data_IF_450178257211
#
_entry.id   IF_450178257211
#
_cell.length_a   1.000
_cell.length_b   1.000
_cell.length_c   1.000
_cell.angle_alpha   90.00
_cell.angle_beta   90.00
_cell.angle_gamma   90.00
#
_symmetry.space_group_name_H-M   'P 1'
#
loop_
_entity.id
_entity.type
_entity.pdbx_description
1 polymer ?
#
# COMPACT_ATOMS: atom_id res chain seq x y z
N UNK A 1 -72.58 7.90 -19.26
CA UNK A 1 -71.41 8.48 -18.81
C UNK A 1 -70.12 8.07 -18.67
N UNK A 2 -68.82 7.96 -19.07
CA UNK A 2 -67.88 6.79 -19.21
C UNK A 2 -66.60 8.13 -18.58
N UNK A 3 -66.54 7.70 -17.07
CA UNK A 3 -65.05 8.08 -16.08
C UNK A 3 -64.09 7.34 -17.07
N UNK A 4 -63.30 8.34 -17.62
CA UNK A 4 -62.28 8.06 -18.11
C UNK A 4 -61.08 8.87 -16.81
N UNK A 5 -60.58 7.59 -16.25
CA UNK A 5 -59.17 7.61 -15.24
C UNK A 5 -57.82 7.63 -15.99
N UNK A 6 -57.51 9.00 -16.21
CA UNK A 6 -56.08 8.72 -16.68
C UNK A 6 -54.94 8.85 -15.48
N UNK A 7 -53.69 7.60 -15.34
CA UNK A 7 -53.04 6.99 -14.53
C UNK A 7 -51.94 7.97 -15.28
N UNK A 8 -51.14 9.13 -14.83
CA UNK A 8 -50.08 9.57 -15.07
C UNK A 8 -49.48 9.09 -14.38
N UNK A 9 -48.42 8.26 -14.58
CA UNK A 9 -47.35 7.78 -14.32
C UNK A 9 -46.26 8.56 -14.58
N UNK A 10 -45.68 9.20 -13.47
CA UNK A 10 -44.69 10.21 -13.31
C UNK A 10 -43.51 9.17 -12.55
N UNK A 11 -42.71 8.63 -13.72
CA UNK A 11 -41.32 8.28 -13.47
C UNK A 11 -40.38 8.90 -13.36
N UNK A 12 -40.58 9.51 -11.83
CA UNK A 12 -39.32 10.22 -11.01
C UNK A 12 -38.00 9.37 -11.09
N UNK A 13 -37.09 9.49 -12.43
CA UNK A 13 -35.69 9.59 -12.49
C UNK A 13 -35.41 10.20 -11.49
N UNK A 14 -35.09 9.39 -10.10
CA UNK A 14 -34.53 9.53 -9.02
C UNK A 14 -32.60 9.56 -9.71
N UNK A 15 -32.44 11.01 -9.87
CA UNK A 15 -31.05 11.45 -10.07
C UNK A 15 -30.15 11.05 -8.94
N UNK A 16 -30.01 9.63 -8.19
CA UNK A 16 -28.71 9.49 -7.72
C UNK A 16 -27.81 10.36 -7.74
N UNK A 17 -27.80 11.45 -7.35
CA UNK A 17 -26.37 12.06 -6.83
C UNK A 17 -26.06 11.61 -6.24
N UNK A 18 -24.45 10.55 -6.59
CA UNK A 18 -23.48 10.10 -5.44
C UNK A 18 -23.39 11.50 -4.50
N UNK A 19 -23.40 10.78 -3.19
CA UNK A 19 -23.00 11.60 -2.51
C UNK A 19 -21.48 11.60 -2.56
N UNK A 20 -21.16 12.56 -3.07
CA UNK A 20 -19.55 13.08 -3.54
C UNK A 20 -19.22 13.35 -2.16
N UNK A 21 -19.01 12.82 -1.36
CA UNK A 21 -17.97 12.99 -0.33
C UNK A 21 -16.88 14.49 -0.94
N UNK A 22 -17.46 15.48 -0.48
CA UNK A 22 -16.17 16.65 -0.57
C UNK A 22 -14.44 16.39 0.11
N UNK A 23 -14.27 15.38 -0.36
CA UNK A 23 -12.80 15.42 -0.08
C UNK A 23 -11.62 15.44 -1.04
N UNK A 24 -10.77 16.68 -0.31
CA UNK A 24 -10.14 17.10 -0.73
C UNK A 24 -8.48 16.23 -0.02
N UNK A 25 -8.02 14.68 -0.33
CA UNK A 25 -7.03 14.41 -0.34
C UNK A 25 -5.70 14.84 0.46
N UNK A 26 -4.90 15.83 -0.86
CA UNK A 26 -4.04 16.35 -0.20
C UNK A 26 -4.30 17.68 0.69
N UNK A 27 -5.16 18.35 0.92
CA UNK A 27 -5.32 18.98 2.02
C UNK A 27 -5.65 18.44 2.85
N UNK A 28 -6.38 17.48 3.76
CA UNK A 28 -6.68 16.95 4.69
C UNK A 28 -5.00 16.35 5.13
N UNK A 29 -4.45 15.61 4.17
CA UNK A 29 -3.24 14.89 4.15
C UNK A 29 -2.21 16.04 4.84
N UNK A 30 -2.19 17.20 4.25
CA UNK A 30 -1.26 18.41 4.86
C UNK A 30 -2.08 18.64 6.29
N UNK A 31 -3.00 18.59 6.83
CA UNK A 31 -3.45 19.16 8.17
C UNK A 31 -3.57 18.31 9.14
N UNK A 32 -3.45 16.89 8.60
CA UNK A 32 -3.75 15.58 9.56
C UNK A 32 -2.50 14.90 10.01
N UNK A 33 -1.76 14.86 8.80
CA UNK A 33 -0.22 14.11 8.81
C UNK A 33 0.38 15.11 9.71
N UNK A 34 0.99 13.92 11.13
CA UNK A 34 1.84 14.02 12.42
C UNK A 34 3.52 13.61 12.06
N UNK A 35 4.39 14.52 12.16
CA UNK A 35 5.62 14.59 11.90
C UNK A 35 6.25 14.70 13.38
N UNK A 36 6.86 13.58 13.71
CA UNK A 36 7.22 12.92 15.17
C UNK A 36 8.80 12.79 15.12
N UNK A 37 9.28 13.43 15.72
CA UNK A 37 10.95 12.73 16.17
C UNK A 37 11.06 11.79 17.07
N UNK A 38 11.54 10.72 16.96
CA UNK A 38 11.75 9.86 17.49
C UNK A 38 13.08 9.24 18.02
N UNK A 39 13.59 9.32 19.21
CA UNK A 39 15.50 9.24 19.39
C UNK A 39 15.04 7.31 20.19
N UNK A 40 16.38 6.73 19.51
CA UNK A 40 16.93 5.52 20.04
C UNK A 40 17.99 5.31 20.93
N UNK A 41 17.90 5.73 22.26
CA UNK A 41 18.47 5.86 23.36
C UNK A 41 19.73 4.98 23.11
N UNK A 42 19.63 4.20 22.66
CA UNK A 42 20.50 2.25 22.79
C UNK A 42 21.40 2.49 21.63
N UNK A 43 21.33 3.24 20.64
CA UNK A 43 22.22 3.36 19.69
C UNK A 43 22.26 5.28 18.93
N UNK A 44 21.99 5.82 20.35
CA UNK A 44 22.34 7.58 19.72
C UNK A 44 21.99 8.06 18.58
N UNK A 45 20.49 7.63 18.09
CA UNK A 45 20.16 8.24 16.86
C UNK A 45 18.49 8.74 17.20
N UNK A 46 18.53 9.75 16.75
CA UNK A 46 16.94 10.40 16.00
C UNK A 46 16.90 9.83 14.41
N UNK A 47 15.81 9.98 14.43
CA UNK A 47 14.86 9.55 13.16
C UNK A 47 13.83 10.50 13.19
N UNK A 48 12.79 11.12 12.02
CA UNK A 48 11.25 12.01 11.87
C UNK A 48 11.03 10.38 11.43
N UNK A 49 9.32 10.65 11.53
CA UNK A 49 8.36 9.71 10.99
C UNK A 49 7.19 10.81 10.44
N UNK A 50 6.77 10.96 9.24
CA UNK A 50 5.69 11.06 8.57
C UNK A 50 4.55 10.55 8.78
N UNK A 51 3.78 9.95 9.52
CA UNK A 51 2.57 9.44 9.32
C UNK A 51 0.83 10.15 9.71
N UNK A 52 -0.21 9.34 9.11
CA UNK A 52 -1.49 9.44 9.94
C UNK A 52 -1.54 8.48 10.85
N UNK A 53 -2.78 8.82 11.74
CA UNK A 53 -3.03 8.13 12.79
C UNK A 53 -4.21 7.31 12.45
N UNK A 54 -3.68 5.71 13.09
CA UNK A 54 -4.83 4.67 12.87
C UNK A 54 -5.60 4.78 13.74
N UNK A 55 -5.65 5.63 14.57
CA UNK A 55 -6.89 5.42 15.86
C UNK A 55 -7.87 6.63 15.54
N UNK A 56 -7.30 7.70 15.05
CA UNK A 56 -8.43 8.68 14.44
C UNK A 56 -9.39 8.26 12.95
N UNK A 57 -10.62 8.96 13.36
CA UNK A 57 -11.20 9.12 12.34
C UNK A 57 -11.54 10.22 11.39
N UNK A 58 -10.83 10.31 10.30
CA UNK A 58 -10.76 11.54 9.24
C UNK A 58 -11.92 11.66 8.61
N UNK A 59 -12.55 12.63 8.34
CA UNK A 59 -13.16 12.93 7.88
C UNK A 59 -13.41 12.80 6.08
N UNK A 60 -12.35 12.09 5.58
CA UNK A 60 -12.21 11.81 4.13
C UNK A 60 -12.28 9.96 4.58
N UNK A 61 -13.18 9.61 4.08
CA UNK A 61 -13.43 8.31 4.03
C UNK A 61 -12.52 7.21 3.05
N UNK A 62 -11.51 7.75 2.28
CA UNK A 62 -10.68 7.40 1.75
C UNK A 62 -9.00 7.34 2.46
N UNK A 63 -9.18 8.23 3.10
CA UNK A 63 -7.94 8.22 4.72
C UNK A 63 -8.77 7.02 5.46
N UNK A 64 -9.63 6.96 6.07
CA UNK A 64 -10.07 5.71 6.71
C UNK A 64 -9.80 4.43 6.28
N UNK A 65 -9.85 3.93 5.05
CA UNK A 65 -10.29 2.89 4.48
C UNK A 65 -8.89 2.50 3.83
N UNK A 66 -8.07 3.30 3.86
CA UNK A 66 -6.16 3.30 3.14
C UNK A 66 -5.20 4.07 4.18
N UNK A 67 -5.55 3.99 5.34
CA UNK A 67 -4.56 4.75 6.16
C UNK A 67 -3.01 3.79 6.03
N UNK A 68 -3.10 2.23 6.06
CA UNK A 68 -1.66 2.21 6.30
C UNK A 68 -1.24 2.16 4.49
N UNK A 69 -1.99 1.97 3.78
CA UNK A 69 -1.16 2.44 1.66
C UNK A 69 -0.99 3.86 2.05
N UNK A 70 -1.97 4.68 2.62
CA UNK A 70 -1.28 6.35 2.81
C UNK A 70 -0.20 6.62 3.45
N UNK A 71 0.31 5.66 4.57
CA UNK A 71 1.32 5.77 5.08
C UNK A 71 2.68 4.61 4.85
N UNK A 72 2.37 4.26 3.72
CA UNK A 72 3.14 3.20 2.80
C UNK A 72 3.75 4.45 1.81
N UNK A 73 2.80 6.04 1.29
CA UNK A 73 3.36 6.94 0.25
C UNK A 73 3.69 7.52 1.32
N UNK A 74 3.69 7.98 2.44
CA UNK A 74 3.83 9.85 3.13
C UNK A 74 5.66 9.32 4.09
N UNK A 75 6.20 9.02 3.13
CA UNK A 75 7.31 8.11 4.03
C UNK A 75 7.69 8.12 5.50
N UNK A 76 8.42 7.55 6.09
CA UNK A 76 9.13 7.65 7.20
C UNK A 76 10.75 8.25 7.16
N UNK A 77 10.70 9.72 8.03
CA UNK A 77 12.03 10.31 7.49
C UNK A 77 13.40 9.73 8.54
N UNK A 78 13.42 8.54 7.13
CA UNK A 78 15.44 8.35 7.82
C UNK A 78 16.43 9.05 7.15
N UNK A 79 16.24 9.55 6.06
CA UNK A 79 17.09 10.27 5.26
C UNK A 79 16.76 11.39 4.69
N UNK A 80 17.34 12.50 4.21
CA UNK A 80 17.60 13.37 3.35
C UNK A 80 16.11 14.61 4.21
N UNK A 81 16.18 14.92 5.05
CA UNK A 81 14.79 15.80 6.24
C UNK A 81 15.75 15.80 7.62
N UNK A 82 17.26 16.03 7.74
CA UNK A 82 17.75 16.57 8.94
C UNK A 82 17.14 17.38 9.84
N UNK A 83 17.10 18.30 9.17
CA UNK A 83 16.74 19.81 9.64
C UNK A 83 14.99 19.29 10.01
N UNK A 84 14.34 17.97 9.77
CA UNK A 84 13.09 18.25 10.49
C UNK A 84 13.64 17.43 11.90
N UNK A 85 14.43 17.07 12.18
CA UNK A 85 14.82 16.57 13.26
C UNK A 85 15.27 17.78 14.28
N UNK A 86 15.43 18.81 14.21
CA UNK A 86 16.09 20.16 15.37
C UNK A 86 14.46 20.33 15.79
N UNK A 87 14.98 21.16 17.44
CA UNK A 87 14.02 21.26 17.96
C UNK A 87 13.18 22.56 17.04
N UNK A 88 11.70 22.06 16.70
CA UNK A 88 11.11 23.08 16.17
C UNK A 88 9.90 22.67 16.81
N UNK A 89 8.47 23.67 17.25
CA UNK A 89 7.14 23.38 17.12
C UNK A 89 7.12 22.25 16.43
N UNK A 90 5.51 21.85 16.72
CA UNK A 90 4.54 20.89 15.39
C UNK A 90 4.07 21.10 14.12
N UNK A 91 3.73 22.50 14.53
CA UNK A 91 3.21 22.86 13.34
C UNK A 91 4.52 23.95 12.32
N UNK A 92 5.33 23.87 12.69
CA UNK A 92 6.36 24.51 11.47
C UNK A 92 7.37 23.55 10.88
N UNK A 93 7.26 22.09 11.71
CA UNK A 93 7.88 20.91 11.75
C UNK A 93 6.71 20.26 10.65
N UNK A 94 5.49 20.33 10.68
CA UNK A 94 4.38 19.99 9.45
C UNK A 94 4.61 20.49 7.87
N UNK A 95 4.58 22.04 8.13
CA UNK A 95 4.75 22.76 7.06
C UNK A 95 6.16 22.42 6.35
N UNK A 96 7.24 22.32 7.31
CA UNK A 96 8.70 21.63 6.81
C UNK A 96 8.58 20.48 6.03
N UNK A 97 7.79 19.45 6.47
CA UNK A 97 7.48 18.24 5.98
C UNK A 97 6.83 18.78 4.39
N UNK A 98 6.13 18.96 4.76
CA UNK A 98 4.98 19.35 3.23
C UNK A 98 5.60 20.02 2.20
N UNK A 99 6.30 20.85 2.42
CA UNK A 99 7.44 22.01 1.22
C UNK A 99 8.22 21.17 0.36
N UNK A 100 8.89 19.79 1.40
CA UNK A 100 9.42 19.22 0.81
C UNK A 100 9.26 17.58 0.48
N UNK A 101 8.14 17.27 0.43
CA UNK A 101 7.32 16.27 0.21
C UNK A 101 6.56 16.60 -1.12
N UNK A 102 6.27 17.68 -1.22
CA UNK A 102 6.12 18.51 -2.58
C UNK A 102 6.66 18.59 -3.74
N UNK A 103 8.26 18.31 -3.35
CA UNK A 103 9.29 18.08 -4.35
C UNK A 103 9.90 16.72 -4.22
N UNK A 104 9.09 15.65 -3.39
CA UNK A 104 9.31 14.55 -3.88
C UNK A 104 8.39 13.75 -5.13
N UNK A 105 8.40 14.35 -6.55
CA UNK A 105 7.78 13.99 -7.66
C UNK A 105 7.19 12.61 -7.44
N UNK A 106 7.81 11.61 -7.19
CA UNK A 106 7.51 10.02 -7.39
C UNK A 106 6.62 9.28 -6.13
N UNK A 107 6.41 10.24 -5.14
CA UNK A 107 5.40 10.26 -3.71
C UNK A 107 4.52 10.97 -4.42
N UNK A 108 4.23 12.46 -3.83
CA UNK A 108 3.45 13.75 -4.28
C UNK A 108 2.73 13.58 -5.49
N UNK A 109 3.20 13.07 -6.75
CA UNK A 109 2.55 13.00 -7.91
C UNK A 109 1.30 11.96 -7.69
N UNK A 110 2.38 10.53 -6.87
CA UNK A 110 0.93 9.54 -7.35
C UNK A 110 -0.74 10.20 -6.30
N UNK A 111 -0.16 10.87 -5.16
CA UNK A 111 -1.09 11.22 -4.29
C UNK A 111 -2.19 12.57 -5.03
N UNK A 112 -1.49 13.16 -5.73
CA UNK A 112 -2.10 14.31 -6.72
C UNK A 112 -2.86 13.91 -7.59
N UNK A 113 -2.45 12.35 -7.97
CA UNK A 113 -2.91 11.62 -9.44
C UNK A 113 -4.13 10.96 -8.47
N UNK A 114 -3.90 10.32 -7.57
CA UNK A 114 -4.92 9.71 -6.25
C UNK A 114 -6.37 10.85 -6.18
N UNK A 115 -6.11 12.30 -6.04
CA UNK A 115 -6.78 13.47 -5.24
C UNK A 115 -7.88 13.46 -6.84
N UNK A 116 -6.83 13.71 -8.15
CA UNK A 116 -7.59 13.64 -9.29
C UNK A 116 -8.20 12.67 -9.89
N UNK A 117 -7.77 11.36 -9.57
CA UNK A 117 -8.90 10.65 -9.77
C UNK A 117 -10.36 10.12 -8.59
N UNK A 118 -9.96 10.91 -7.59
CA UNK A 118 -11.55 11.01 -6.60
C UNK A 118 -12.30 12.21 -7.09
N UNK A 119 -11.71 13.35 -7.71
CA UNK A 119 -12.47 14.65 -8.21
C UNK A 119 -13.03 13.87 -9.51
N UNK A 120 -12.76 12.90 -10.09
CA UNK A 120 -13.57 12.87 -11.42
C UNK A 120 -12.49 13.30 -12.22
N UNK A 121 -11.86 14.11 -12.14
CA UNK A 121 -10.66 14.61 -13.20
C UNK A 121 -9.78 14.42 -14.11
N UNK A 122 -9.57 12.84 -12.89
CA UNK A 122 -8.46 11.50 -14.03
C UNK A 122 -9.52 10.54 -14.17
N UNK A 123 -9.15 9.83 -14.81
CA UNK A 123 -10.03 7.87 -14.78
C UNK A 123 -8.83 7.07 -13.93
N UNK A 124 -9.87 6.47 -13.52
CA UNK A 124 -8.68 5.01 -12.88
C UNK A 124 -8.28 4.60 -14.02
N UNK A 125 -6.96 3.68 -13.79
CA UNK A 125 -6.33 2.81 -14.20
C UNK A 125 -7.40 1.87 -14.31
N UNK A 126 -6.46 0.36 -15.61
CA UNK A 126 -7.30 -0.55 -15.09
C UNK A 126 -5.51 -1.44 -14.96
N UNK A 127 -5.72 -2.87 -13.37
CA UNK A 127 -4.31 -3.12 -13.60
C UNK A 127 -5.16 -4.88 -13.81
N UNK A 128 -3.97 -6.02 -13.85
CA UNK A 128 -4.44 -6.90 -14.16
C UNK A 128 -4.10 -8.14 -13.08
N UNK A 129 -4.43 -9.24 -12.73
CA UNK A 129 -3.87 -10.05 -11.58
C UNK A 129 -2.45 -9.85 -11.62
N UNK A 130 -2.24 -10.23 -12.85
CA UNK A 130 -0.90 -10.64 -13.23
C UNK A 130 -0.06 -9.87 -12.37
N UNK A 131 -0.41 -8.03 -12.79
CA UNK A 131 0.36 -6.93 -12.49
C UNK A 131 0.28 -6.81 -10.68
N UNK A 132 -0.75 -7.13 -10.26
CA UNK A 132 -1.51 -6.83 -8.78
C UNK A 132 -0.18 -7.96 -7.91
N UNK A 133 0.11 -9.08 -8.42
CA UNK A 133 0.77 -10.15 -7.77
C UNK A 133 2.02 -10.34 -8.10
N UNK A 134 2.68 -10.39 -9.08
CA UNK A 134 3.94 -9.60 -9.53
C UNK A 134 4.45 -8.79 -8.37
N UNK A 135 3.82 -7.50 -7.99
CA UNK A 135 4.07 -6.48 -6.98
C UNK A 135 4.05 -7.12 -5.25
N UNK A 136 2.93 -7.50 -5.28
CA UNK A 136 2.35 -8.49 -3.78
C UNK A 136 3.36 -9.30 -3.47
N UNK A 137 3.97 -10.45 -4.33
CA UNK A 137 5.04 -11.41 -4.12
C UNK A 137 6.35 -11.09 -3.48
N UNK A 138 6.97 -9.48 -3.72
CA UNK A 138 7.83 -8.39 -3.62
C UNK A 138 8.06 -8.46 -1.94
N UNK A 139 6.60 -8.23 -1.35
CA UNK A 139 6.68 -7.71 0.17
C UNK A 139 7.22 -9.09 1.02
N UNK A 140 7.09 -10.52 0.30
CA UNK A 140 7.63 -11.29 1.20
C UNK A 140 9.13 -11.41 0.60
N UNK A 141 10.39 -11.37 1.32
CA UNK A 141 11.41 -11.08 0.73
C UNK A 141 12.48 -12.66 1.72
N UNK A 142 13.74 -12.91 0.82
CA UNK A 142 14.81 -13.28 1.96
C UNK A 142 16.00 -12.42 2.40
N UNK A 143 15.99 -11.84 3.36
CA UNK A 143 17.07 -10.80 3.56
C UNK A 143 18.69 -11.32 4.63
N UNK A 144 18.79 -12.63 3.74
CA UNK A 144 20.16 -13.14 4.28
C UNK A 144 20.06 -14.59 4.66
N UNK A 145 21.29 -15.09 5.43
CA UNK A 145 20.99 -16.14 6.30
C UNK A 145 21.93 -16.53 7.64
N UNK A 146 21.30 -17.34 8.20
CA UNK A 146 22.08 -17.12 9.69
C UNK A 146 23.50 -17.69 9.74
N UNK A 147 23.94 -17.59 10.53
CA UNK A 147 25.94 -18.66 10.41
C UNK A 147 25.72 -19.95 10.55
N UNK A 148 24.46 -20.54 10.70
CA UNK A 148 24.09 -22.02 10.42
C UNK A 148 23.69 -22.02 8.66
N UNK A 149 23.01 -20.91 7.91
CA UNK A 149 22.87 -21.49 6.72
C UNK A 149 21.35 -21.45 6.29
N UNK A 150 20.66 -20.97 7.39
CA UNK A 150 18.86 -20.83 6.92
C UNK A 150 18.58 -19.52 6.80
N UNK A 151 17.56 -19.66 5.64
CA UNK A 151 17.00 -18.76 5.43
C UNK A 151 16.31 -17.64 6.00
N UNK A 152 16.34 -16.13 6.51
CA UNK A 152 16.29 -15.34 7.06
C UNK A 152 14.76 -14.79 6.31
N UNK A 153 13.60 -14.54 6.83
CA UNK A 153 12.37 -14.52 5.87
C UNK A 153 11.99 -13.06 6.69
N UNK A 154 11.12 -12.05 5.95
CA UNK A 154 10.44 -10.83 6.34
C UNK A 154 9.88 -10.13 5.29
N UNK A 155 8.44 -10.17 6.20
CA UNK A 155 7.30 -9.41 5.25
C UNK A 155 7.37 -7.87 5.51
N UNK A 156 6.91 -7.55 4.77
CA UNK A 156 6.25 -5.99 3.87
C UNK A 156 8.55 -5.30 4.27
N UNK A 157 9.13 -6.03 3.09
CA UNK A 157 10.38 -5.71 2.96
C UNK A 157 10.60 -4.89 1.64
N UNK A 158 9.66 -5.13 0.81
CA UNK A 158 9.02 -4.28 -0.50
C UNK A 158 10.14 -2.85 -1.07
N UNK A 159 9.84 -2.24 -0.02
CA UNK A 159 11.12 -0.98 0.18
C UNK A 159 12.31 -1.36 -0.19
N UNK A 160 13.22 -2.51 -0.30
CA UNK A 160 14.07 -2.76 -0.86
C UNK A 160 14.31 -3.19 -2.34
N UNK A 161 13.22 -4.47 -2.22
CA UNK A 161 13.52 -5.24 -3.37
C UNK A 161 12.74 -4.93 -4.97
N UNK A 162 11.81 -4.17 -4.42
CA UNK A 162 10.58 -3.54 -5.74
C UNK A 162 11.51 -2.54 -6.82
N UNK A 163 12.18 -2.06 -6.18
CA UNK A 163 13.17 -0.68 -6.55
C UNK A 163 14.00 -1.29 -7.46
N UNK A 164 15.02 -2.29 -6.94
CA UNK A 164 15.67 -3.24 -8.16
C UNK A 164 15.06 -4.40 -9.34
N UNK A 165 13.60 -4.53 -8.73
CA UNK A 165 12.90 -5.48 -9.74
C UNK A 165 12.35 -4.72 -10.58
N UNK A 166 11.50 -3.84 -10.74
CA UNK A 166 10.29 -3.22 -11.61
C UNK A 166 11.20 -1.77 -12.25
N UNK A 167 11.24 -1.88 -12.97
CA UNK A 167 11.65 -0.60 -14.02
C UNK A 167 10.83 0.29 -13.80
N UNK A 168 9.79 0.43 -14.19
CA UNK A 168 8.42 1.14 -14.18
C UNK A 168 7.88 0.62 -12.72
N UNK A 169 7.44 2.06 -12.08
CA UNK A 169 7.13 1.78 -10.76
C UNK A 169 5.36 2.20 -10.58
N UNK A 170 4.64 1.75 -10.10
CA UNK A 170 3.09 2.00 -9.41
C UNK A 170 3.11 1.95 -8.27
N UNK A 171 3.42 3.35 -7.82
CA UNK A 171 3.60 3.62 -6.28
C UNK A 171 1.79 3.42 -5.64
N UNK A 172 0.95 3.60 -6.61
CA UNK A 172 -0.37 3.58 -5.85
C UNK A 172 -0.52 2.08 -5.47
N UNK A 173 -0.46 0.99 -6.69
CA UNK A 173 -0.70 -0.15 -6.67
C UNK A 173 0.78 -0.96 -5.73
N UNK A 174 1.36 -0.13 -5.60
CA UNK A 174 2.44 -0.97 -4.42
C UNK A 174 1.53 -0.50 -3.05
N UNK A 175 0.86 0.51 -2.82
CA UNK A 175 0.76 1.16 -1.83
C UNK A 175 -0.47 -0.11 -1.65
N UNK A 176 -1.26 -0.15 -2.00
CA UNK A 176 -2.45 -1.39 -1.95
C UNK A 176 -2.10 -2.83 -1.64
N UNK A 177 -0.94 -3.16 -2.08
CA UNK A 177 -0.33 -4.41 -2.08
C UNK A 177 0.16 -4.33 -0.74
N UNK A 178 0.72 -3.27 -0.21
CA UNK A 178 1.73 -2.99 0.91
C UNK A 178 0.70 -3.31 2.15
N UNK A 179 -0.41 -2.52 1.85
CA UNK A 179 -1.83 -2.44 3.16
C UNK A 179 -2.35 -3.96 2.73
N UNK A 180 -2.73 -4.37 2.20
CA UNK A 180 -3.47 -5.90 1.93
C UNK A 180 -2.17 -6.67 2.43
N UNK A 181 -1.13 -6.69 2.52
CA UNK A 181 -0.01 -7.84 2.97
C UNK A 181 -0.03 -7.47 4.74
N UNK A 182 0.21 -6.19 4.77
CA UNK A 182 0.32 -5.54 6.16
C UNK A 182 -0.40 -6.21 7.21
N UNK A 183 -1.82 -5.43 6.90
CA UNK A 183 -2.98 -6.09 8.02
C UNK A 183 -3.52 -7.47 8.12
N UNK A 184 -2.42 -7.66 7.07
CA UNK A 184 -2.78 -9.62 7.41
C UNK A 184 -1.53 -10.58 7.94
N UNK A 185 -0.38 -9.44 8.59
CA UNK A 185 0.33 -9.97 9.03
C UNK A 185 0.56 -10.62 10.47
N UNK A 186 -0.63 -10.53 10.77
CA UNK A 186 -1.34 -11.27 12.58
C UNK A 186 -2.25 -12.00 11.71
N UNK A 187 -2.40 -13.01 12.76
CA UNK A 187 -3.13 -14.26 12.48
C UNK A 187 -4.50 -13.97 11.79
N UNK A 188 -4.94 -14.09 10.72
CA UNK A 188 -6.39 -13.48 10.26
C UNK A 188 -6.82 -14.87 8.91
N UNK A 189 -7.84 -14.37 8.54
CA UNK A 189 -8.88 -15.59 7.91
C UNK A 189 -7.78 -15.98 6.86
N UNK A 190 -7.00 -15.49 6.01
CA UNK A 190 -5.78 -16.09 5.20
C UNK A 190 -4.55 -15.59 5.72
N UNK A 191 -3.66 -17.26 6.09
CA UNK A 191 -3.18 -17.75 7.07
C UNK A 191 -1.54 -17.39 6.05
N UNK A 192 -1.43 -16.12 5.04
CA UNK A 192 -0.52 -15.84 3.78
C UNK A 192 0.83 -16.24 4.79
N UNK A 193 1.20 -15.58 6.31
CA UNK A 193 1.98 -16.15 6.51
C UNK A 193 2.71 -17.45 6.95
N UNK A 194 2.06 -18.14 7.21
CA UNK A 194 1.92 -19.81 6.89
C UNK A 194 2.54 -19.97 5.32
N UNK A 195 1.95 -19.66 4.37
CA UNK A 195 1.81 -20.04 3.09
C UNK A 195 3.40 -19.55 2.47
N UNK A 196 3.75 -18.18 3.26
CA UNK A 196 5.39 -17.90 3.24
C UNK A 196 6.44 -18.69 3.69
N UNK A 197 5.97 -19.08 5.29
CA UNK A 197 6.60 -20.43 5.65
C UNK A 197 7.21 -21.77 5.03
N UNK A 198 6.24 -22.02 4.51
CA UNK A 198 5.82 -23.22 3.35
C UNK A 198 6.93 -22.73 2.52
N UNK A 199 6.66 -21.97 1.30
CA UNK A 199 7.11 -21.50 0.43
C UNK A 199 8.72 -21.36 1.19
N UNK A 200 9.45 -21.02 1.99
CA UNK A 200 10.63 -21.13 2.72
C UNK A 200 11.31 -22.54 2.85
N UNK A 201 10.32 -23.12 3.62
CA UNK A 201 10.15 -24.96 3.85
C UNK A 201 11.01 -25.71 2.25
N UNK A 202 9.97 -25.35 1.43
CA UNK A 202 10.40 -26.05 0.03
C UNK A 202 11.46 -25.65 -0.40
N UNK A 203 12.56 -24.20 -0.16
CA UNK A 203 13.77 -24.09 -0.77
C UNK A 203 14.69 -24.75 -0.24
N UNK A 204 14.43 -25.20 1.28
CA UNK A 204 15.84 -26.35 1.81
C UNK A 204 15.80 -27.75 1.43
N UNK A 205 14.83 -28.17 0.48
CA UNK A 205 14.81 -29.36 -0.29
C UNK A 205 16.12 -28.97 -1.91
N UNK A 206 16.13 -27.89 -2.08
CA UNK A 206 17.28 -27.75 -3.55
C UNK A 206 18.17 -26.78 -2.78
N UNK A 207 19.62 -27.36 -3.69
CA UNK A 207 20.95 -26.63 -3.45
C UNK A 207 21.11 -25.34 -4.31
N UNK A 208 20.75 -24.53 -4.04
CA UNK A 208 20.55 -23.08 -4.63
C UNK A 208 21.73 -22.32 -5.12
N UNK A 209 22.98 -22.33 -4.25
CA UNK A 209 24.26 -22.15 -4.82
C UNK A 209 25.38 -22.65 -3.47
N UNK A 210 26.59 -22.50 -4.03
CA UNK A 210 28.02 -22.99 -3.40
C UNK A 210 28.06 -21.79 -2.40
N UNK A 211 28.07 -20.44 -2.64
CA UNK A 211 28.60 -19.15 -2.00
C UNK A 211 26.94 -18.65 -2.03
N UNK A 212 27.23 -17.78 -0.80
CA UNK A 212 25.80 -17.38 0.07
C UNK A 212 25.14 -16.22 -0.84
N UNK A 213 25.74 -15.45 -1.26
CA UNK A 213 25.23 -14.82 -2.14
C UNK A 213 24.31 -15.14 -3.71
N UNK A 214 24.96 -16.16 -4.20
CA UNK A 214 23.96 -16.66 -5.31
C UNK A 214 22.83 -17.61 -4.70
N UNK A 215 23.03 -17.97 -3.20
CA UNK A 215 22.09 -19.16 -3.24
C UNK A 215 20.86 -18.04 -2.82
N UNK A 216 21.47 -16.72 -1.85
CA UNK A 216 20.31 -15.94 -1.53
C UNK A 216 19.54 -14.88 -3.06
N UNK A 217 20.18 -14.74 -4.03
CA UNK A 217 19.79 -14.40 -5.07
C UNK A 217 18.75 -15.34 -5.74
N UNK A 218 19.05 -16.85 -5.75
CA UNK A 218 18.14 -18.12 -6.59
C UNK A 218 16.94 -17.89 -5.70
N UNK A 219 17.31 -18.19 -4.34
CA UNK A 219 15.91 -18.39 -3.12
C UNK A 219 15.34 -16.99 -3.23
N UNK A 220 15.62 -15.81 -3.26
CA UNK A 220 14.50 -14.86 -3.94
C UNK A 220 13.65 -14.98 -4.96
N UNK A 221 14.42 -15.60 -5.93
CA UNK A 221 13.82 -15.60 -6.97
C UNK A 221 12.47 -16.60 -7.11
N UNK A 222 13.01 -17.68 -6.58
CA UNK A 222 12.14 -19.24 -6.36
C UNK A 222 11.26 -18.85 -5.35
N UNK A 223 10.94 -18.29 -4.42
CA UNK A 223 10.24 -17.29 -3.42
C UNK A 223 8.91 -16.54 -4.42
N UNK A 224 9.51 -15.88 -5.03
CA UNK A 224 8.75 -15.25 -5.94
C UNK A 224 7.89 -15.94 -6.84
N UNK A 225 8.59 -17.02 -7.15
CA UNK A 225 7.78 -18.04 -7.71
C UNK A 225 6.43 -18.27 -6.80
N UNK A 226 7.28 -18.84 -5.68
CA UNK A 226 6.07 -20.04 -4.87
C UNK A 226 5.10 -18.81 -4.27
N UNK A 227 5.41 -17.58 -3.76
CA UNK A 227 4.09 -16.91 -3.86
C UNK A 227 3.34 -16.48 -4.72
N UNK A 228 4.06 -16.38 -6.01
CA UNK A 228 3.19 -15.61 -7.20
C UNK A 228 1.92 -17.01 -7.55
N UNK A 229 2.39 -17.89 -7.41
CA UNK A 229 1.21 -19.42 -7.46
C UNK A 229 0.40 -19.53 -6.15
N UNK A 230 0.52 -18.67 -5.28
CA UNK A 230 -0.21 -18.49 -4.13
C UNK A 230 -2.06 -18.32 -4.12
N UNK A 231 -2.75 -19.27 -4.13
CA UNK A 231 -4.40 -19.17 -4.30
C UNK A 231 -4.40 -18.19 -2.46
N UNK A 232 -3.60 -18.06 -1.59
CA UNK A 232 -4.16 -17.65 -0.27
C UNK A 232 -3.42 -16.26 -0.64
N UNK A 233 -2.73 -16.05 -1.27
CA UNK A 233 -2.20 -14.36 -1.40
C UNK A 233 -3.37 -13.64 -2.51
N UNK A 234 -4.22 -14.69 -3.66
CA UNK A 234 -4.45 -13.71 -4.50
C UNK A 234 -6.24 -13.78 -3.75
N UNK A 235 -6.63 -14.97 -2.97
CA UNK A 235 -7.88 -14.67 -2.08
C UNK A 235 -7.66 -13.37 -1.66
N UNK A 236 -6.53 -13.08 -0.62
CA UNK A 236 -6.51 -12.45 -0.32
C UNK A 236 -6.48 -10.86 -0.50
N UNK A 237 -5.90 -10.81 -1.27
CA UNK A 237 -5.63 -9.50 -2.11
C UNK A 237 -7.02 -8.79 -2.95
N UNK A 238 -7.90 -9.94 -3.55
CA UNK A 238 -8.88 -9.90 -4.12
C UNK A 238 -10.23 -9.78 -2.72
N UNK A 239 -10.04 -10.09 -1.61
CA UNK A 239 -10.60 -9.67 -0.57
C UNK A 239 -10.91 -7.95 -0.27
N UNK A 240 -9.49 -7.50 -0.03
CA UNK A 240 -8.63 -6.03 0.05
C UNK A 240 -9.15 -5.52 -0.98
N UNK A 241 -9.16 -5.72 -2.30
CA UNK A 241 -9.86 -4.64 -3.37
C UNK A 241 -11.03 -4.80 -3.36
N UNK A 242 -12.19 -5.73 -3.14
CA UNK A 242 -13.55 -5.43 -2.93
C UNK A 242 -14.10 -4.79 -1.84
N UNK A 243 -13.25 -4.94 -0.60
CA UNK A 243 -13.89 -4.11 0.43
C UNK A 243 -13.42 -2.89 -0.06
N UNK A 244 -12.38 -2.38 -0.52
CA UNK A 244 -12.03 -0.70 -0.92
C UNK A 244 -12.24 -0.11 -2.16
N UNK A 245 -12.95 -1.16 -3.16
CA UNK A 245 -12.68 -0.70 -4.54
C UNK A 245 -13.66 0.63 -5.01
N UNK A 246 -14.25 1.78 -3.72
CA UNK A 246 -14.53 2.57 -4.07
C UNK A 246 -13.61 4.02 -3.83
N UNK A 247 -12.85 3.50 -3.06
CA UNK A 247 -11.71 4.66 -2.62
C UNK A 247 -10.39 4.07 -3.34
N UNK A 248 -10.14 3.15 -4.23
CA UNK A 248 -8.87 2.74 -4.80
C UNK A 248 -8.60 3.50 -5.84
N UNK A 249 -7.30 4.09 -6.14
CA UNK A 249 -7.32 4.56 -7.53
C UNK A 249 -7.13 4.00 -8.96
N UNK A 250 -7.14 2.57 -8.89
CA UNK A 250 -7.75 1.48 -10.06
C UNK A 250 -8.73 0.80 -9.89
N UNK A 251 -9.09 0.02 -10.80
CA UNK A 251 -9.43 -0.84 -11.56
C UNK A 251 -8.77 -2.36 -11.48
N UNK A 252 -9.21 -3.40 -11.01
CA UNK A 252 -8.61 -4.53 -11.15
C UNK A 252 -9.81 -5.49 -12.00
N UNK A 253 -9.17 -5.83 -12.73
CA UNK A 253 -9.54 -6.70 -14.16
C UNK A 253 -9.18 -8.23 -13.58
N UNK A 254 -10.11 -8.56 -12.31
CA UNK A 254 -10.07 -9.87 -12.41
C UNK A 254 -10.04 -10.57 -13.69
N UNK A 255 -9.46 -12.08 -13.65
CA UNK A 255 -9.78 -13.10 -14.07
C UNK A 255 -10.69 -13.52 -14.02
N UNK A 256 -11.87 -13.73 -14.61
CA UNK A 256 -12.76 -14.51 -14.78
C UNK A 256 -12.33 -16.07 -14.15
N UNK A 257 -12.49 -16.65 -13.38
CA UNK A 257 -11.96 -18.13 -13.25
C UNK A 257 -12.52 -19.31 -13.66
#
# INVERSE_FOLDING_TARGET
>A
MKFKVLALLTLVIGSFSSYGQDCDLLKQLEEDVMVQKFTVEERNYSYGVARLDMEVEYECDVINSNVHALNYIIPNLSQGYDELLEEMDSVDRQNKFFAKFKQDTFRYDALREWNAILNGTVQRDTVSTREVMNLAVKFFSIVGLTPEGYYRGKVCAGWSEIPVTEMERNLLLEAFAFSAVFEHTMPSEFDVIEEFKDGLRKLYQLELGTDDEDKLMRARGALYMAMLDSEVLLELLQSEYRERKETLPFYWREMEA
#
